data_IF_205678250344
#
_entry.id   IF_205678250344
#
_cell.length_a   1.000
_cell.length_b   1.000
_cell.length_c   1.000
_cell.angle_alpha   90.00
_cell.angle_beta   90.00
_cell.angle_gamma   90.00
#
_symmetry.space_group_name_H-M   'P 1'
#
loop_
_entity.id
_entity.type
_entity.pdbx_description
1 polymer ?
#
# COMPACT_ATOMS: atom_id res chain seq x y z
N UNK A 1 -7.31 0.84 8.86
CA UNK A 1 -7.93 -0.02 7.78
C UNK A 1 -8.87 0.87 7.11
N UNK A 2 -9.50 2.03 8.09
CA UNK A 2 -11.01 2.49 8.03
C UNK A 2 -11.16 3.51 6.58
N UNK A 3 -10.30 3.54 6.07
CA UNK A 3 -10.33 4.30 4.16
C UNK A 3 -10.63 3.00 3.25
N UNK A 4 -10.13 1.84 3.59
CA UNK A 4 -10.36 0.85 2.89
C UNK A 4 -9.30 0.75 1.54
N UNK A 5 -8.42 1.55 1.78
CA UNK A 5 -7.28 1.15 0.82
C UNK A 5 -6.40 0.06 1.16
N UNK A 6 -6.56 -0.39 1.80
CA UNK A 6 -5.47 -1.40 2.17
C UNK A 6 -5.58 -2.13 3.20
N UNK A 7 -5.90 -3.79 3.05
CA UNK A 7 -6.17 -4.50 4.28
C UNK A 7 -5.30 -5.54 4.71
N UNK A 8 -5.07 -6.78 5.56
CA UNK A 8 -4.44 -7.70 5.84
C UNK A 8 -5.11 -8.71 4.87
N UNK A 9 -4.23 -9.32 4.78
CA UNK A 9 -4.85 -11.27 4.14
C UNK A 9 -4.64 -12.22 5.33
N UNK A 10 -5.10 -13.03 5.04
CA UNK A 10 -5.00 -14.10 6.48
C UNK A 10 -3.87 -15.13 6.49
N UNK A 11 -2.88 -14.19 6.34
CA UNK A 11 -1.23 -14.55 6.65
C UNK A 11 -0.63 -12.80 6.94
N UNK A 12 -1.91 -12.11 7.08
CA UNK A 12 -1.71 -10.83 8.03
C UNK A 12 -0.33 -10.06 7.29
N UNK A 13 -0.47 -10.39 5.40
CA UNK A 13 0.40 -9.67 4.61
C UNK A 13 -0.73 -8.43 4.38
N UNK A 14 0.23 -7.33 3.98
CA UNK A 14 -0.82 -5.99 3.40
C UNK A 14 -0.85 -6.04 2.01
N UNK A 15 -1.98 -5.81 1.55
CA UNK A 15 -2.61 -5.64 0.24
C UNK A 15 -3.67 -4.74 0.01
N UNK A 16 -3.48 -4.38 -1.19
CA UNK A 16 -4.48 -3.00 -1.68
C UNK A 16 -5.94 -3.62 -1.87
N UNK A 17 -6.89 -2.93 -1.90
CA UNK A 17 -8.48 -3.63 -2.23
C UNK A 17 -8.74 -3.15 -3.88
N UNK A 18 -8.39 -3.91 -4.72
CA UNK A 18 -8.42 -3.93 -5.81
C UNK A 18 -9.44 -2.74 -6.41
N UNK A 19 -10.74 -2.80 -5.90
CA UNK A 19 -11.67 -1.24 -6.16
C UNK A 19 -11.69 -0.24 -5.55
N UNK A 20 -10.55 -0.09 -4.66
CA UNK A 20 -10.43 1.05 -4.44
C UNK A 20 -8.33 1.49 -4.90
N UNK A 21 -8.18 0.39 -5.40
CA UNK A 21 -6.40 0.72 -5.75
C UNK A 21 -6.56 1.20 -7.20
N UNK A 22 -6.67 2.40 -7.46
CA UNK A 22 -6.47 3.51 -8.69
C UNK A 22 -5.84 3.43 -8.98
N UNK A 23 -4.45 2.99 -8.73
CA UNK A 23 -3.08 2.96 -9.49
C UNK A 23 -2.30 3.56 -7.61
N UNK A 24 -2.69 3.64 -6.77
CA UNK A 24 -1.85 4.12 -5.16
C UNK A 24 -0.87 2.99 -4.82
N UNK A 25 -1.16 1.95 -5.46
CA UNK A 25 -0.80 0.73 -4.64
C UNK A 25 -0.05 -0.06 -5.75
N UNK A 26 1.06 -1.04 -5.96
CA UNK A 26 1.57 -1.75 -6.53
C UNK A 26 2.00 -3.05 -6.13
N UNK A 27 1.89 -4.34 -6.09
CA UNK A 27 2.21 -5.50 -5.41
C UNK A 27 3.30 -6.11 -6.16
N UNK A 28 4.52 -5.73 -5.85
CA UNK A 28 5.49 -6.74 -6.35
C UNK A 28 5.93 -8.18 -5.55
N UNK A 29 6.30 -9.09 -6.69
CA UNK A 29 6.83 -10.25 -5.97
C UNK A 29 8.67 -10.17 -6.20
N UNK A 30 9.33 -10.34 -5.02
CA UNK A 30 10.26 -10.51 -5.24
C UNK A 30 11.23 -11.95 -4.76
N UNK A 31 12.37 -12.49 -5.30
CA UNK A 31 12.94 -13.69 -4.95
C UNK A 31 14.33 -13.15 -4.58
N UNK A 32 15.12 -13.49 -3.27
CA UNK A 32 16.28 -13.73 -3.21
C UNK A 32 17.51 -13.98 -4.01
N UNK A 33 18.57 -13.82 -4.20
CA UNK A 33 19.44 -14.05 -5.47
C UNK A 33 19.59 -15.75 -5.97
N UNK A 34 19.62 -16.93 -4.59
CA UNK A 34 19.39 -18.33 -4.34
C UNK A 34 18.50 -18.81 -4.94
N UNK A 35 16.60 -17.95 -4.71
CA UNK A 35 15.49 -18.89 -5.14
C UNK A 35 15.04 -18.95 -3.82
N UNK A 36 15.70 -19.13 -2.65
CA UNK A 36 14.88 -19.81 -1.81
C UNK A 36 14.11 -19.46 -0.72
N UNK A 37 13.98 -18.15 -1.16
CA UNK A 37 13.30 -17.05 -0.10
C UNK A 37 11.91 -16.66 -1.40
N UNK A 38 10.80 -16.81 -1.12
CA UNK A 38 9.93 -15.76 -2.21
C UNK A 38 8.75 -14.80 -1.56
N UNK A 39 8.58 -13.75 -1.66
CA UNK A 39 7.62 -13.11 -0.80
C UNK A 39 6.90 -11.64 -2.59
N UNK A 40 5.84 -11.49 -1.71
CA UNK A 40 5.05 -10.31 -1.70
C UNK A 40 5.39 -9.31 -1.08
N UNK A 41 4.95 -7.67 -1.98
CA UNK A 41 5.24 -6.95 -1.20
C UNK A 41 4.46 -5.69 -2.01
N UNK A 42 3.55 -4.75 -0.87
CA UNK A 42 2.52 -4.37 -1.40
C UNK A 42 3.85 -2.58 -1.01
N UNK A 43 4.02 -1.92 -2.19
CA UNK A 43 4.72 -0.46 -2.48
C UNK A 43 3.62 0.43 -3.05
N UNK A 44 3.50 1.68 -2.35
CA UNK A 44 3.30 2.81 -2.37
C UNK A 44 4.20 3.15 -4.12
N UNK A 45 3.18 4.07 -4.52
CA UNK A 45 3.31 4.44 -6.54
C UNK A 45 3.60 5.97 -5.82
N UNK A 46 4.08 6.69 -7.04
CA UNK A 46 4.16 8.05 -6.83
C UNK A 46 2.43 8.80 -6.43
N UNK A 47 1.87 8.65 -7.55
CA UNK A 47 0.35 8.74 -7.37
C UNK A 47 -0.24 8.46 -5.93
N UNK A 48 0.45 7.19 -5.40
CA UNK A 48 -0.52 6.63 -4.01
C UNK A 48 0.14 8.04 -2.76
N UNK A 49 1.29 8.09 -3.12
CA UNK A 49 1.95 8.90 -1.88
C UNK A 49 1.27 10.18 -2.32
N UNK A 50 0.92 11.08 -3.74
CA UNK A 50 0.56 12.13 -3.35
C UNK A 50 -1.10 11.85 -3.09
N UNK A 51 -2.02 11.23 -3.01
CA UNK A 51 -3.00 11.01 -2.31
C UNK A 51 -3.30 10.93 -0.84
N UNK A 52 -2.26 10.07 -0.59
CA UNK A 52 -2.10 9.83 0.82
C UNK A 52 -1.21 11.62 1.61
N UNK A 53 -0.50 12.43 0.89
CA UNK A 53 -0.40 13.54 1.74
C UNK A 53 -1.53 14.54 1.29
N UNK A 54 -2.38 14.58 0.57
CA UNK A 54 -3.68 15.30 0.01
C UNK A 54 -4.20 14.61 1.10
N UNK A 55 -5.00 13.63 1.83
CA UNK A 55 -5.54 12.43 3.00
C UNK A 55 -5.08 12.68 3.99
N UNK A 56 -3.84 13.14 4.45
CA UNK A 56 -3.55 13.41 5.68
C UNK A 56 -3.47 14.85 6.19
N UNK A 57 -3.48 15.55 4.95
CA UNK A 57 -3.61 17.51 4.53
C UNK A 57 -5.07 17.29 5.74
N UNK A 58 -6.20 17.08 4.35
CA UNK A 58 -7.84 16.90 5.11
C UNK A 58 -8.40 16.36 6.17
N UNK A 59 -7.21 15.82 7.03
CA UNK A 59 -7.42 15.11 8.12
C UNK A 59 -6.83 15.93 9.41
N UNK A 60 -6.43 17.26 9.05
CA UNK A 60 -5.72 18.07 9.65
C UNK A 60 -4.78 17.53 10.61
N UNK A 61 -3.87 16.63 9.90
CA UNK A 61 -2.50 16.25 10.70
C UNK A 61 -1.44 17.02 9.92
N UNK A 62 -1.38 18.18 9.53
CA UNK A 62 -0.78 19.20 9.50
C UNK A 62 -0.81 20.64 10.38
N UNK A 63 -1.85 20.90 10.58
CA UNK A 63 -2.19 22.26 11.43
C UNK A 63 -2.22 22.29 12.87
N UNK A 64 -0.58 22.43 12.80
CA UNK A 64 0.20 22.55 14.16
C UNK A 64 1.00 23.81 13.82
#
# INVERSE_FOLDING_TARGET
>A
MDKGLIYRDKKKKLLPYADKNKGYFEVKEWVDPLGTLVGIQTFITPKGRHYLLILLDSEGFYDE
#
